data_IF_987416678067
#
_entry.id   IF_987416678067
#
_cell.length_a   1.000
_cell.length_b   1.000
_cell.length_c   1.000
_cell.angle_alpha   90.00
_cell.angle_beta   90.00
_cell.angle_gamma   90.00
#
_symmetry.space_group_name_H-M   'P 1'
#
loop_
_entity.id
_entity.type
_entity.pdbx_description
1 polymer ?
#
# COMPACT_ATOMS: atom_id res chain seq x y z
N UNK A 1 -12.35 -31.15 14.53
CA UNK A 1 -11.17 -30.38 14.36
C UNK A 1 -11.26 -29.46 13.15
N UNK A 2 -11.49 -29.03 13.26
CA UNK A 2 -12.02 -27.62 11.83
C UNK A 2 -10.72 -27.77 10.96
N UNK A 3 -10.74 -28.46 9.71
CA UNK A 3 -9.85 -28.45 8.83
C UNK A 3 -9.75 -26.54 8.50
N UNK A 4 -8.19 -26.40 8.87
CA UNK A 4 -7.72 -24.88 8.37
C UNK A 4 -7.74 -24.56 6.50
N UNK A 5 -8.96 -24.05 7.01
CA UNK A 5 -9.56 -23.59 5.12
C UNK A 5 -8.17 -22.62 4.31
N UNK A 6 -7.10 -23.81 4.12
CA UNK A 6 -6.02 -23.42 3.36
C UNK A 6 -6.76 -22.71 1.85
N UNK A 7 -6.87 -21.39 2.13
CA UNK A 7 -7.04 -20.52 0.92
C UNK A 7 -5.83 -20.67 0.04
N UNK A 8 -5.43 -21.89 -0.87
CA UNK A 8 -4.27 -21.72 -1.81
C UNK A 8 -4.31 -20.23 -2.62
N UNK A 9 -3.23 -19.53 -2.51
CA UNK A 9 -2.81 -18.87 -3.73
C UNK A 9 -1.38 -18.57 -4.03
N UNK A 10 -1.99 -18.02 -5.68
CA UNK A 10 -1.02 -18.28 -6.46
C UNK A 10 -0.96 -16.77 -7.00
N UNK A 11 0.30 -16.16 -7.32
CA UNK A 11 1.07 -14.70 -7.68
C UNK A 11 1.80 -15.06 -9.32
N UNK A 12 1.18 -14.07 -9.95
CA UNK A 12 1.81 -14.35 -11.15
C UNK A 12 1.99 -12.30 -11.01
N UNK A 13 3.31 -12.00 -12.01
CA UNK A 13 4.24 -10.72 -11.63
C UNK A 13 4.78 -10.80 -12.95
N UNK A 14 4.29 -9.49 -14.28
CA UNK A 14 4.73 -9.41 -15.69
C UNK A 14 5.71 -8.06 -15.39
N UNK A 15 6.79 -8.13 -15.72
CA UNK A 15 7.56 -6.63 -16.18
C UNK A 15 7.06 -6.66 -17.36
N UNK A 16 6.50 -7.73 -18.34
CA UNK A 16 6.68 -7.12 -19.82
C UNK A 16 5.10 -6.73 -20.26
N UNK A 17 5.39 -5.71 -20.99
CA UNK A 17 3.74 -4.97 -21.52
C UNK A 17 2.69 -5.46 -22.53
N UNK A 18 3.46 -6.63 -22.95
CA UNK A 18 2.55 -7.33 -23.97
C UNK A 18 2.29 -8.63 -23.60
N UNK A 19 0.76 -8.77 -23.52
CA UNK A 19 0.18 -10.23 -23.66
C UNK A 19 0.33 -11.01 -24.52
N UNK A 20 0.45 -12.18 -24.29
CA UNK A 20 0.42 -13.54 -25.74
C UNK A 20 -0.50 -13.32 -26.80
N UNK A 21 -0.55 -13.13 -28.03
CA UNK A 21 -1.26 -13.23 -29.20
C UNK A 21 -2.35 -14.23 -29.12
N UNK A 22 -3.67 -14.30 -29.38
CA UNK A 22 -4.60 -14.94 -29.46
C UNK A 22 -4.51 -15.94 -30.22
N UNK A 23 -4.99 -17.15 -29.66
CA UNK A 23 -4.55 -18.69 -30.56
C UNK A 23 -3.21 -19.61 -30.32
N UNK A 24 -2.33 -18.76 -29.63
CA UNK A 24 -1.00 -19.32 -29.14
C UNK A 24 -0.85 -20.11 -28.07
N UNK A 25 -0.12 -21.14 -27.90
CA UNK A 25 -0.05 -22.06 -26.92
C UNK A 25 0.90 -21.19 -25.57
N UNK A 26 0.96 -22.08 -24.52
CA UNK A 26 1.58 -21.41 -23.28
C UNK A 26 2.87 -22.05 -23.34
N UNK A 27 3.42 -23.08 -24.87
CA UNK A 27 5.08 -22.55 -24.92
C UNK A 27 5.41 -21.46 -25.32
N UNK A 28 4.77 -20.65 -26.36
CA UNK A 28 5.03 -19.56 -26.75
C UNK A 28 4.80 -18.25 -25.99
N UNK A 29 4.80 -18.89 -24.49
CA UNK A 29 5.58 -17.53 -23.35
C UNK A 29 6.68 -17.37 -23.64
N UNK A 30 7.24 -15.77 -23.61
CA UNK A 30 8.21 -15.47 -23.47
C UNK A 30 8.24 -15.42 -21.75
N UNK A 31 9.61 -15.31 -20.94
CA UNK A 31 9.85 -15.54 -19.62
C UNK A 31 9.23 -14.31 -18.82
N UNK A 32 8.52 -14.51 -18.20
CA UNK A 32 7.61 -13.48 -17.45
C UNK A 32 6.73 -12.89 -17.85
N UNK A 33 6.34 -13.35 -19.17
CA UNK A 33 4.93 -13.20 -20.32
C UNK A 33 3.79 -13.75 -19.51
N UNK A 34 2.49 -12.96 -19.23
CA UNK A 34 1.12 -13.76 -18.84
C UNK A 34 0.56 -14.25 -19.71
N UNK A 35 -0.95 -14.69 -19.85
CA UNK A 35 -1.65 -15.23 -20.78
C UNK A 35 -2.76 -15.85 -20.43
N UNK A 36 -3.59 -15.77 -20.66
CA UNK A 36 -5.15 -15.92 -20.27
C UNK A 36 -5.26 -17.56 -21.39
N UNK A 37 -5.46 -17.96 -20.98
CA UNK A 37 -5.91 -20.09 -21.99
C UNK A 37 -7.01 -20.17 -21.82
N UNK A 38 -7.83 -20.97 -22.66
CA UNK A 38 -9.07 -21.60 -22.55
C UNK A 38 -8.79 -23.16 -22.03
N UNK A 39 -9.58 -23.37 -20.53
CA UNK A 39 -9.12 -24.60 -20.24
C UNK A 39 -9.45 -26.03 -21.37
N UNK A 40 -10.07 -25.97 -22.43
CA UNK A 40 -10.41 -26.78 -23.24
C UNK A 40 -9.32 -26.88 -24.00
N UNK A 41 -9.39 -25.93 -24.48
CA UNK A 41 -8.26 -25.49 -25.56
C UNK A 41 -6.75 -25.58 -26.06
N UNK A 42 -6.66 -25.05 -24.49
CA UNK A 42 -4.88 -24.77 -24.16
C UNK A 42 -4.50 -23.55 -25.26
N UNK A 43 -5.33 -23.02 -25.97
CA UNK A 43 -4.88 -21.72 -26.84
C UNK A 43 -5.28 -20.55 -26.08
N UNK A 44 -4.40 -19.50 -26.35
CA UNK A 44 -4.26 -18.14 -25.55
C UNK A 44 -6.06 -16.96 -26.26
N UNK A 45 -6.94 -16.38 -25.12
CA UNK A 45 -7.99 -16.24 -25.68
C UNK A 45 -7.23 -14.48 -26.38
N UNK A 46 -8.37 -14.86 -26.81
CA UNK A 46 -8.56 -13.15 -27.74
C UNK A 46 -9.23 -12.27 -27.20
N UNK A 47 -8.95 -10.65 -27.27
CA UNK A 47 -9.30 -9.56 -26.47
C UNK A 47 -10.60 -9.45 -26.08
N UNK A 48 -12.22 -10.17 -27.17
CA UNK A 48 -13.36 -10.42 -27.01
C UNK A 48 -14.06 -11.22 -26.83
N UNK A 49 -14.29 -12.08 -26.31
CA UNK A 49 -14.45 -13.51 -26.74
C UNK A 49 -15.78 -13.99 -26.28
N UNK A 50 -16.44 -14.72 -26.63
CA UNK A 50 -18.07 -15.14 -26.31
C UNK A 50 -17.33 -16.00 -25.20
N UNK A 51 -18.17 -15.85 -23.72
CA UNK A 51 -18.19 -17.16 -23.24
C UNK A 51 -19.33 -17.54 -22.01
N UNK A 52 -19.63 -18.78 -22.35
CA UNK A 52 -21.24 -19.08 -21.32
C UNK A 52 -20.38 -19.37 -19.82
N UNK A 53 -21.21 -19.64 -18.89
CA UNK A 53 -20.82 -20.04 -17.73
C UNK A 53 -19.91 -21.21 -17.31
N UNK A 54 -20.30 -22.29 -18.10
CA UNK A 54 -19.24 -23.43 -18.67
C UNK A 54 -18.16 -23.70 -18.85
N UNK A 55 -17.74 -22.42 -19.71
CA UNK A 55 -16.23 -22.02 -20.29
C UNK A 55 -15.51 -21.89 -19.21
N UNK A 56 -14.51 -21.83 -18.87
CA UNK A 56 -13.29 -21.81 -17.96
C UNK A 56 -11.93 -20.99 -18.51
N UNK A 57 -11.24 -20.53 -17.82
CA UNK A 57 -9.70 -20.23 -18.58
C UNK A 57 -9.26 -20.49 -17.47
N UNK A 58 -7.69 -20.48 -17.69
CA UNK A 58 -6.38 -20.05 -16.49
C UNK A 58 -5.63 -18.98 -16.85
N UNK A 59 -4.98 -18.84 -15.98
CA UNK A 59 -3.46 -17.81 -16.37
C UNK A 59 -2.26 -18.56 -16.47
N UNK A 60 -1.45 -18.36 -17.36
CA UNK A 60 -0.34 -19.03 -17.25
C UNK A 60 1.11 -17.88 -17.62
N UNK A 61 2.19 -18.36 -17.35
CA UNK A 61 3.41 -17.54 -17.14
C UNK A 61 4.32 -18.11 -17.67
N UNK A 62 5.23 -17.59 -18.79
CA UNK A 62 6.38 -17.93 -18.72
C UNK A 62 7.65 -17.74 -17.81
N UNK A 63 7.86 -19.23 -17.73
CA UNK A 63 9.04 -19.50 -16.67
C UNK A 63 10.28 -19.49 -17.63
N UNK A 64 11.42 -19.32 -16.94
CA UNK A 64 12.89 -19.40 -17.95
C UNK A 64 13.26 -21.08 -18.35
N UNK A 65 13.90 -21.39 -18.99
CA UNK A 65 14.44 -22.82 -19.70
C UNK A 65 15.41 -23.22 -18.22
N UNK A 66 14.84 -24.10 -17.56
CA UNK A 66 15.88 -24.52 -16.28
C UNK A 66 16.42 -26.35 -16.93
N UNK A 67 16.74 -26.36 -18.19
CA UNK A 67 16.74 -27.73 -19.05
C UNK A 67 18.78 -28.16 -18.10
N UNK A 68 18.96 -27.20 -18.02
CA UNK A 68 20.54 -27.49 -16.99
C UNK A 68 20.72 -28.12 -15.74
N UNK A 69 19.51 -27.94 -15.17
CA UNK A 69 19.50 -28.43 -13.80
C UNK A 69 18.79 -29.98 -13.87
N UNK A 70 19.55 -30.79 -12.66
CA UNK A 70 19.21 -32.49 -12.45
C UNK A 70 17.70 -32.91 -12.88
N UNK A 71 17.64 -34.15 -13.58
CA UNK A 71 16.63 -34.33 -13.59
C UNK A 71 15.85 -35.07 -12.30
N UNK A 72 14.94 -34.62 -11.46
CA UNK A 72 14.60 -35.01 -10.12
C UNK A 72 14.64 -34.05 -9.06
N UNK A 73 15.13 -32.67 -9.38
CA UNK A 73 14.92 -31.89 -8.36
C UNK A 73 13.81 -31.06 -7.91
N UNK A 74 12.86 -31.37 -8.52
CA UNK A 74 11.77 -31.36 -8.14
C UNK A 74 10.96 -29.58 -8.72
N UNK A 75 12.06 -29.56 -9.57
CA UNK A 75 11.68 -27.80 -10.09
C UNK A 75 11.39 -28.01 -11.97
N UNK A 76 10.18 -27.31 -11.69
CA UNK A 76 9.33 -27.90 -13.16
C UNK A 76 9.90 -26.80 -14.40
N UNK A 77 10.70 -27.67 -15.62
CA UNK A 77 10.68 -26.63 -16.63
C UNK A 77 9.47 -26.39 -17.84
N UNK A 78 8.43 -26.07 -17.07
CA UNK A 78 7.20 -26.13 -17.51
C UNK A 78 6.86 -24.51 -17.35
N UNK A 79 5.73 -23.97 -18.14
CA UNK A 79 5.06 -22.66 -17.89
C UNK A 79 4.31 -23.16 -16.20
N UNK A 80 4.51 -21.60 -15.76
CA UNK A 80 3.64 -21.46 -14.55
C UNK A 80 2.50 -21.05 -14.91
N UNK A 81 1.16 -21.91 -14.04
CA UNK A 81 -0.26 -22.22 -14.34
C UNK A 81 -1.36 -22.20 -13.25
N UNK A 82 -2.33 -21.32 -13.84
CA UNK A 82 -2.90 -21.32 -12.42
C UNK A 82 -3.99 -22.51 -12.58
N UNK A 83 -5.00 -22.69 -11.54
CA UNK A 83 -6.11 -24.04 -12.10
C UNK A 83 -7.19 -23.20 -13.15
N UNK A 84 -7.91 -24.34 -13.58
CA UNK A 84 -8.79 -23.46 -14.51
C UNK A 84 -10.26 -23.10 -13.18
N UNK A 85 -10.12 -21.61 -13.94
CA UNK A 85 -11.30 -20.50 -13.36
C UNK A 85 -12.38 -20.43 -14.53
N UNK A 86 -13.69 -21.43 -13.57
CA UNK A 86 -14.71 -21.78 -14.59
C UNK A 86 -15.67 -20.34 -13.85
N UNK A 87 -16.41 -19.56 -14.55
CA UNK A 87 -17.16 -18.08 -14.71
C UNK A 87 -18.12 -18.55 -13.23
N UNK A 88 -18.68 -19.63 -13.52
CA UNK A 88 -19.72 -20.04 -12.56
C UNK A 88 -19.12 -20.59 -11.06
N UNK A 89 -17.78 -20.41 -10.99
CA UNK A 89 -17.04 -20.66 -9.17
C UNK A 89 -16.15 -19.45 -9.06
N UNK A 90 -16.50 -18.34 -10.39
CA UNK A 90 -15.95 -17.18 -9.55
C UNK A 90 -16.85 -16.37 -8.26
N UNK A 91 -16.25 -16.19 -7.23
CA UNK A 91 -16.61 -15.60 -6.47
C UNK A 91 -16.29 -14.22 -6.16
N UNK A 92 -15.31 -13.74 -6.27
CA UNK A 92 -14.78 -12.58 -6.15
C UNK A 92 -13.71 -12.05 -7.37
N UNK A 93 -14.04 -10.95 -8.39
CA UNK A 93 -13.17 -10.04 -8.73
C UNK A 93 -12.88 -8.70 -8.43
N UNK A 94 -11.89 -8.14 -8.20
CA UNK A 94 -11.48 -6.60 -8.10
C UNK A 94 -9.95 -6.48 -8.47
N UNK A 95 -10.10 -5.37 -9.02
CA UNK A 95 -8.38 -4.51 -9.33
C UNK A 95 -8.18 -3.25 -7.93
N UNK A 96 -6.60 -3.35 -8.51
CA UNK A 96 -6.20 -1.74 -7.41
C UNK A 96 -5.23 -0.98 -8.21
N UNK A 97 -5.39 0.05 -8.30
CA UNK A 97 -4.26 0.85 -9.12
C UNK A 97 -3.17 1.06 -7.85
N UNK A 98 -2.07 0.97 -8.49
CA UNK A 98 -0.50 1.28 -8.44
C UNK A 98 -0.88 2.68 -7.31
N UNK A 99 -0.82 3.16 -5.92
CA UNK A 99 -1.15 4.24 -5.57
C UNK A 99 0.20 4.51 -4.80
N UNK A 100 0.85 6.22 -4.93
CA UNK A 100 1.70 6.11 -4.22
C UNK A 100 1.58 6.61 -2.69
N UNK A 101 2.32 6.30 -1.51
CA UNK A 101 2.18 6.85 -0.41
C UNK A 101 2.05 8.16 -0.27
N UNK A 102 1.30 8.52 0.82
CA UNK A 102 0.51 9.89 0.89
C UNK A 102 1.05 10.51 2.17
N UNK A 103 1.45 11.45 2.26
CA UNK A 103 1.97 12.32 4.25
C UNK A 103 0.58 12.31 4.65
N UNK A 104 0.94 12.51 5.96
CA UNK A 104 -0.02 12.78 7.08
C UNK A 104 -0.37 14.04 6.44
N UNK A 105 -0.90 15.20 6.48
CA UNK A 105 -0.71 16.83 6.29
C UNK A 105 -1.54 17.52 7.65
N UNK A 106 -1.48 18.17 8.35
CA UNK A 106 -2.26 19.17 9.16
C UNK A 106 -1.96 20.66 9.17
N UNK A 107 -3.15 21.27 9.12
CA UNK A 107 -3.09 22.64 9.34
C UNK A 107 -3.45 23.51 10.38
N UNK A 108 -2.61 24.11 10.87
CA UNK A 108 -2.96 24.80 11.92
C UNK A 108 -3.44 26.83 11.95
N UNK A 109 -4.13 27.15 12.07
CA UNK A 109 -4.59 28.08 11.95
C UNK A 109 -5.26 28.26 10.34
N UNK A 110 -4.71 29.23 9.55
CA UNK A 110 -5.45 29.10 7.81
C UNK A 110 -4.78 27.84 7.36
N UNK A 111 -6.15 27.38 6.64
CA UNK A 111 -5.58 26.06 6.08
C UNK A 111 -5.24 25.74 4.33
N UNK A 112 -5.15 26.99 3.79
CA UNK A 112 -4.88 27.43 2.73
C UNK A 112 -6.52 27.43 2.20
N UNK A 113 -7.49 27.34 2.82
CA UNK A 113 -8.68 27.63 1.77
C UNK A 113 -9.49 28.76 2.63
N UNK A 114 -9.59 28.42 4.28
CA UNK A 114 -10.33 29.23 4.97
C UNK A 114 -9.94 30.54 5.40
N UNK A 115 -10.23 31.90 5.02
CA UNK A 115 -9.66 32.86 5.39
C UNK A 115 -10.31 33.53 6.99
N UNK A 116 -10.90 32.62 7.82
CA UNK A 116 -11.49 32.60 8.95
C UNK A 116 -11.15 31.74 9.71
N UNK A 117 -10.02 31.34 9.76
CA UNK A 117 -9.69 30.39 10.24
C UNK A 117 -7.83 30.76 9.82
N UNK A 118 -7.53 31.95 11.09
CA UNK A 118 -6.32 32.10 11.08
C UNK A 118 -6.06 31.97 12.67
N UNK A 119 -4.63 32.43 12.92
CA UNK A 119 -3.59 32.49 14.25
C UNK A 119 -4.16 33.60 14.90
N UNK A 120 -4.42 33.98 15.70
CA UNK A 120 -4.62 35.13 16.31
C UNK A 120 -4.46 35.31 17.97
N UNK A 121 -4.03 36.38 18.47
CA UNK A 121 -3.74 36.54 19.73
C UNK A 121 -3.60 37.76 20.47
N UNK A 122 -3.57 38.11 21.70
CA UNK A 122 -3.12 39.21 22.48
C UNK A 122 -1.95 39.41 22.22
N UNK A 123 -1.51 40.99 22.77
CA UNK A 123 -0.30 41.36 23.28
C UNK A 123 0.36 40.91 24.30
N UNK A 124 1.80 40.87 24.42
CA UNK A 124 2.19 39.59 25.33
C UNK A 124 1.60 38.58 25.92
N UNK A 125 1.00 38.03 24.90
CA UNK A 125 0.17 36.32 24.89
C UNK A 125 1.22 35.29 24.88
N UNK A 126 1.30 34.45 25.27
CA UNK A 126 2.23 33.10 25.39
C UNK A 126 1.36 32.01 24.63
N UNK A 127 1.23 31.42 23.56
CA UNK A 127 1.47 30.59 22.82
C UNK A 127 1.74 29.39 22.90
N UNK A 128 1.17 28.46 23.39
CA UNK A 128 1.79 26.87 23.29
C UNK A 128 1.58 25.97 22.53
N UNK A 129 1.97 25.34 21.79
CA UNK A 129 2.24 24.17 20.90
C UNK A 129 2.46 23.22 21.03
N UNK A 130 1.75 21.96 21.22
CA UNK A 130 1.60 20.54 21.50
C UNK A 130 1.70 19.38 20.27
N UNK A 131 2.83 19.18 19.84
CA UNK A 131 2.90 18.38 18.22
C UNK A 131 3.32 16.93 18.96
N UNK A 132 2.59 15.75 18.79
CA UNK A 132 2.74 14.58 19.26
C UNK A 132 2.85 14.17 17.36
N UNK A 133 3.78 12.83 17.58
CA UNK A 133 4.71 12.48 16.51
C UNK A 133 4.62 10.67 16.85
N UNK A 134 3.87 9.77 16.18
CA UNK A 134 3.80 8.60 16.28
C UNK A 134 3.63 7.62 15.21
N UNK A 135 3.77 6.95 14.83
CA UNK A 135 4.15 5.67 14.31
C UNK A 135 5.64 4.95 14.01
N UNK A 136 5.71 3.82 13.84
CA UNK A 136 6.42 2.89 13.58
C UNK A 136 8.21 3.26 13.76
N UNK A 137 8.82 4.54 12.86
CA UNK A 137 9.67 4.85 12.39
C UNK A 137 9.72 6.03 13.76
N UNK A 138 9.01 6.90 14.80
CA UNK A 138 9.11 7.34 15.62
C UNK A 138 8.83 6.35 16.95
N UNK A 139 8.34 5.46 16.73
CA UNK A 139 8.30 4.52 18.34
C UNK A 139 9.31 3.63 18.31
N UNK A 140 10.05 3.33 17.25
CA UNK A 140 11.57 2.65 17.25
C UNK A 140 12.51 3.58 18.18
N UNK A 141 12.66 5.11 18.07
CA UNK A 141 13.32 6.05 19.02
C UNK A 141 12.23 5.92 20.16
N UNK A 142 11.46 6.31 20.32
CA UNK A 142 10.43 6.62 21.65
C UNK A 142 9.42 5.63 21.61
N UNK A 143 9.34 4.25 22.48
CA UNK A 143 8.16 3.69 22.43
C UNK A 143 6.88 4.33 22.80
N UNK A 144 6.20 4.00 22.39
CA UNK A 144 4.82 5.05 22.60
C UNK A 144 4.72 6.68 21.81
N UNK A 145 5.45 6.70 21.05
CA UNK A 145 5.73 7.60 20.43
C UNK A 145 6.10 8.98 21.02
N UNK A 146 5.95 10.61 20.52
CA UNK A 146 7.00 11.17 21.29
C UNK A 146 6.27 12.75 21.44
N UNK A 147 6.25 13.72 22.23
CA UNK A 147 5.45 14.46 22.47
C UNK A 147 6.42 15.65 22.42
N UNK A 148 6.24 16.77 21.54
CA UNK A 148 7.09 17.93 21.56
C UNK A 148 6.41 19.38 22.11
N UNK A 149 6.81 20.36 22.66
CA UNK A 149 6.23 21.05 22.94
C UNK A 149 7.45 22.47 22.97
N UNK A 150 6.11 23.84 22.29
CA UNK A 150 7.15 24.74 21.65
C UNK A 150 6.14 26.09 22.27
N UNK A 151 6.65 26.63 22.85
CA UNK A 151 5.87 28.09 22.85
C UNK A 151 6.40 29.67 22.11
N UNK A 152 5.97 30.32 22.10
CA UNK A 152 6.31 31.84 21.31
C UNK A 152 5.29 32.55 21.77
N UNK A 153 5.83 33.76 22.29
CA UNK A 153 5.44 34.58 23.46
C UNK A 153 5.19 35.84 21.90
N UNK A 154 4.08 36.14 22.06
CA UNK A 154 4.03 37.56 21.07
C UNK A 154 4.94 39.19 21.31
N UNK A 155 4.55 39.75 19.88
CA UNK A 155 5.21 40.89 20.15
C UNK A 155 4.85 41.76 21.32
N UNK A 156 5.32 42.33 21.80
CA UNK A 156 5.23 43.60 23.04
C UNK A 156 4.42 44.83 22.25
N UNK A 157 3.45 44.85 22.75
CA UNK A 157 2.49 45.77 22.14
C UNK A 157 3.13 47.30 23.33
N UNK A 158 3.45 48.10 22.46
CA UNK A 158 4.06 49.31 23.21
C UNK A 158 2.74 50.14 23.41
N UNK A 159 2.01 50.37 24.38
CA UNK A 159 1.06 51.35 24.76
C UNK A 159 -0.23 51.26 23.96
N UNK A 160 -1.02 49.86 23.76
CA UNK A 160 -2.21 50.11 23.70
C UNK A 160 -3.16 50.22 24.78
N UNK A 161 -3.69 50.78 25.26
CA UNK A 161 -4.82 51.05 26.12
C UNK A 161 -5.70 49.71 25.63
N UNK A 162 -6.60 49.53 26.93
CA UNK A 162 -7.81 48.45 26.68
C UNK A 162 -8.46 47.76 25.97
N UNK A 163 -8.45 48.84 24.55
CA UNK A 163 -9.05 48.21 22.91
C UNK A 163 -7.72 47.34 22.42
N UNK A 164 -6.64 46.77 22.71
CA UNK A 164 -5.87 45.78 21.65
C UNK A 164 -7.22 44.96 21.03
N UNK A 165 -7.23 45.29 19.65
CA UNK A 165 -7.60 44.26 18.73
C UNK A 165 -6.54 42.85 18.67
N UNK A 166 -7.90 41.88 18.51
CA UNK A 166 -6.69 40.55 18.04
C UNK A 166 -6.01 41.11 16.77
N UNK A 167 -4.38 40.69 17.49
CA UNK A 167 -3.16 40.75 16.50
C UNK A 167 -2.93 39.27 16.00
N UNK A 168 -3.35 40.05 14.52
CA UNK A 168 -2.77 38.63 13.54
C UNK A 168 -1.60 38.72 13.35
N UNK A 169 -0.46 38.81 13.57
CA UNK A 169 0.68 39.00 13.67
C UNK A 169 1.55 37.45 13.11
N UNK A 170 1.89 37.69 12.23
CA UNK A 170 2.75 36.42 11.47
C UNK A 170 4.51 35.77 12.27
N UNK A 171 4.34 37.17 12.62
CA UNK A 171 5.49 36.56 13.83
C UNK A 171 5.29 35.20 14.94
N UNK A 172 4.35 34.74 15.22
CA UNK A 172 3.75 33.68 15.98
C UNK A 172 4.16 32.77 15.14
N UNK A 173 3.92 32.53 13.97
CA UNK A 173 3.86 31.77 13.20
C UNK A 173 5.76 31.20 12.62
N UNK A 174 6.01 32.42 12.13
CA UNK A 174 7.60 32.49 11.94
C UNK A 174 8.47 31.76 13.60
N UNK A 175 8.05 31.96 14.84
CA UNK A 175 8.49 31.68 15.94
C UNK A 175 8.32 29.69 15.81
N UNK A 176 6.89 29.31 15.99
CA UNK A 176 6.92 28.37 16.01
C UNK A 176 7.54 27.35 14.65
N UNK A 177 7.69 27.76 13.60
CA UNK A 177 8.58 27.54 12.59
C UNK A 177 10.13 27.19 12.88
N UNK A 178 10.74 28.31 13.49
CA UNK A 178 11.96 28.50 13.79
C UNK A 178 12.20 27.33 14.65
N UNK A 179 11.55 26.96 15.97
CA UNK A 179 11.64 26.61 16.98
C UNK A 179 11.58 25.18 16.42
N UNK A 180 10.83 24.51 15.97
CA UNK A 180 10.43 23.57 14.88
C UNK A 180 11.63 23.04 14.52
N UNK A 181 12.33 23.84 13.42
CA UNK A 181 13.52 24.22 12.49
C UNK A 181 14.69 23.49 13.35
N UNK A 182 14.86 24.70 15.05
CA UNK A 182 15.68 24.29 15.58
C UNK A 182 16.17 22.60 16.35
N UNK A 183 14.83 21.89 16.64
CA UNK A 183 14.37 20.87 17.22
C UNK A 183 15.37 19.55 16.68
N UNK A 184 15.70 18.80 17.63
CA UNK A 184 16.66 17.72 17.65
C UNK A 184 16.26 16.97 18.84
N UNK A 185 16.23 15.75 18.57
CA UNK A 185 15.77 14.55 19.12
C UNK A 185 17.13 13.68 19.88
N UNK A 186 16.85 13.44 20.95
CA UNK A 186 18.25 12.66 21.78
C UNK A 186 19.14 12.11 20.38
N UNK A 187 20.45 11.96 20.48
CA UNK A 187 20.82 11.77 19.65
C UNK A 187 21.47 12.97 18.08
N UNK A 188 20.67 13.79 18.25
CA UNK A 188 21.13 15.06 17.53
C UNK A 188 20.07 14.95 15.92
N UNK A 189 19.34 14.07 16.17
CA UNK A 189 18.75 13.88 15.08
C UNK A 189 17.27 14.77 15.04
N UNK A 190 17.51 15.79 13.69
CA UNK A 190 16.49 16.51 13.63
C UNK A 190 15.18 16.35 13.32
N UNK A 191 14.19 17.27 14.00
CA UNK A 191 12.52 16.49 14.05
C UNK A 191 12.39 16.82 12.54
N UNK A 192 12.99 17.69 11.84
CA UNK A 192 13.13 17.40 10.07
C UNK A 192 12.87 16.63 9.43
N UNK A 193 13.95 15.90 10.01
CA UNK A 193 13.87 14.54 9.68
C UNK A 193 12.32 13.62 9.23
N UNK A 194 11.27 13.85 10.16
CA UNK A 194 10.59 13.53 10.40
C UNK A 194 9.07 14.49 10.36
N UNK A 195 8.92 15.69 10.38
CA UNK A 195 8.32 16.36 9.88
C UNK A 195 8.82 17.65 9.22
N UNK A 196 8.08 18.38 8.02
CA UNK A 196 8.28 19.69 7.36
C UNK A 196 6.95 20.73 7.65
N UNK A 197 7.33 21.68 8.25
CA UNK A 197 6.30 23.06 8.66
C UNK A 197 7.01 23.78 7.22
N UNK A 198 5.68 24.49 7.21
CA UNK A 198 5.18 25.26 5.95
C UNK A 198 4.51 26.65 5.92
N UNK A 199 4.96 27.82 6.21
CA UNK A 199 4.20 28.85 6.79
C UNK A 199 3.02 29.21 5.06
N UNK A 200 1.91 29.43 5.73
CA UNK A 200 0.36 29.47 5.04
C UNK A 200 -0.04 31.17 5.14
N UNK A 201 -0.23 31.91 4.39
CA UNK A 201 -0.74 33.20 4.56
C UNK A 201 -1.39 33.26 2.86
N UNK A 202 -2.76 34.19 3.86
CA UNK A 202 -3.23 35.06 2.69
C UNK A 202 -3.75 36.27 3.01
N UNK A 203 -3.76 37.53 2.81
CA UNK A 203 -3.69 38.78 3.48
C UNK A 203 -3.27 38.42 4.86
N UNK A 204 -4.35 38.72 5.39
CA UNK A 204 -4.55 38.95 7.55
C UNK A 204 -3.96 37.51 7.80
N UNK A 205 -4.48 36.10 7.25
CA UNK A 205 -4.47 35.18 7.49
C UNK A 205 -3.20 34.37 7.53
N UNK A 206 -3.43 33.88 8.85
CA UNK A 206 -1.79 32.77 9.01
C UNK A 206 -2.03 31.56 9.62
N UNK A 207 -1.08 30.81 9.23
CA UNK A 207 -1.30 29.31 9.46
C UNK A 207 -0.11 28.41 9.44
N UNK A 208 -0.05 27.19 9.80
CA UNK A 208 1.33 26.39 9.43
C UNK A 208 0.62 25.34 8.64
N UNK A 209 1.26 24.56 8.00
CA UNK A 209 1.38 23.48 7.13
C UNK A 209 2.46 22.88 7.67
N UNK A 210 1.56 21.44 8.90
CA UNK A 210 2.67 20.01 8.65
C UNK A 210 2.36 18.92 7.67
N UNK A 211 3.73 18.53 7.64
CA UNK A 211 3.56 17.36 6.41
C UNK A 211 4.47 16.48 7.24
N UNK A 212 3.71 14.86 7.22
CA UNK A 212 4.63 13.82 7.77
C UNK A 212 5.86 13.45 6.56
N UNK A 213 7.16 12.93 6.98
CA UNK A 213 7.80 12.36 6.04
C UNK A 213 7.72 11.03 6.19
N UNK A 214 7.90 10.30 5.22
CA UNK A 214 8.45 8.78 4.93
C UNK A 214 9.34 8.20 5.33
N UNK A 215 9.35 7.58 6.40
CA UNK A 215 10.63 6.76 6.75
C UNK A 215 10.88 5.60 6.22
N UNK A 216 12.19 5.35 5.77
CA UNK A 216 12.62 4.31 5.10
C UNK A 216 12.45 3.11 6.42
N UNK A 217 11.50 2.01 6.15
CA UNK A 217 12.64 0.55 7.06
C UNK A 217 14.21 0.35 6.74
N UNK A 218 15.16 0.88 7.55
CA UNK A 218 16.09 -0.27 7.42
C UNK A 218 15.65 -1.81 7.46
N UNK A 219 15.58 -1.94 6.62
CA UNK A 219 15.52 -3.51 6.26
C UNK A 219 16.83 -4.39 6.39
N UNK A 220 17.78 -3.90 7.75
CA UNK A 220 18.75 -5.30 8.06
C UNK A 220 18.25 -7.02 8.17
N UNK A 221 18.57 -7.65 7.21
CA UNK A 221 18.04 -9.00 7.36
C UNK A 221 17.62 -9.76 8.01
N UNK A 222 17.39 -9.74 9.55
CA UNK A 222 17.17 -10.43 10.72
C UNK A 222 16.15 -10.21 11.25
N UNK A 223 15.08 -9.18 11.28
CA UNK A 223 14.06 -8.96 11.48
C UNK A 223 12.45 -9.61 11.17
N UNK A 224 11.91 -10.23 11.93
CA UNK A 224 10.81 -10.89 11.46
C UNK A 224 9.65 -9.95 10.54
N UNK A 225 9.63 -10.22 9.03
CA UNK A 225 9.11 -8.89 8.61
C UNK A 225 7.63 -9.04 8.16
N UNK A 226 7.02 -8.69 9.27
CA UNK A 226 5.33 -8.62 9.94
C UNK A 226 4.71 -7.99 8.64
N UNK A 227 5.42 -7.11 8.06
CA UNK A 227 4.59 -6.18 7.23
C UNK A 227 4.79 -5.67 5.94
N UNK A 228 3.90 -5.09 5.06
CA UNK A 228 4.25 -5.42 3.80
C UNK A 228 4.48 -4.06 2.67
N UNK A 229 4.98 -3.05 3.57
CA UNK A 229 5.56 -1.72 3.02
C UNK A 229 6.89 -1.16 3.29
N UNK A 230 7.67 -0.75 2.55
CA UNK A 230 8.67 -0.44 3.08
C UNK A 230 9.07 0.68 3.42
N UNK A 231 8.19 1.95 3.46
CA UNK A 231 8.18 3.18 4.44
C UNK A 231 7.18 2.54 5.33
N UNK A 232 7.26 3.13 6.76
CA UNK A 232 6.08 3.93 7.66
C UNK A 232 6.06 5.29 7.46
N UNK A 233 4.62 5.78 7.87
CA UNK A 233 4.22 7.10 7.76
C UNK A 233 4.25 7.51 9.25
N UNK A 234 5.08 8.41 9.21
CA UNK A 234 4.74 9.48 10.70
C UNK A 234 3.66 9.90 10.55
N UNK A 235 2.84 9.80 12.32
CA UNK A 235 1.16 10.70 11.96
C UNK A 235 1.59 11.64 12.89
N UNK A 236 0.67 12.98 12.73
CA UNK A 236 0.65 14.17 13.31
C UNK A 236 -0.35 14.17 14.05
N UNK A 237 -0.33 15.12 15.25
CA UNK A 237 -1.26 15.26 16.21
C UNK A 237 -0.74 16.31 16.79
N UNK A 238 -1.81 17.93 16.67
CA UNK A 238 -1.68 18.79 17.16
C UNK A 238 -2.52 19.12 17.92
N UNK A 239 -2.41 19.42 19.52
CA UNK A 239 -2.50 20.60 20.09
C UNK A 239 -2.77 21.43 20.53
N UNK A 240 -2.95 22.66 21.29
CA UNK A 240 -2.83 24.16 22.29
C UNK A 240 -2.82 24.23 23.62
N UNK A 241 -3.68 23.21 23.84
CA UNK A 241 -3.92 23.03 25.42
C UNK A 241 -3.36 22.23 26.20
N UNK A 242 -3.34 20.78 25.54
CA UNK A 242 -2.53 19.59 26.60
C UNK A 242 -1.89 18.82 25.85
N UNK A 243 -1.07 18.20 25.79
CA UNK A 243 -1.08 16.62 25.72
C UNK A 243 -2.07 15.39 25.41
N UNK A 244 -3.22 15.83 26.83
CA UNK A 244 -4.20 14.88 26.65
C UNK A 244 -5.08 15.09 25.12
N UNK A 245 -5.53 14.08 24.62
CA UNK A 245 -6.12 14.43 23.03
C UNK A 245 -7.10 14.19 23.34
N UNK A 246 -7.92 13.47 23.87
CA UNK A 246 -9.48 13.37 24.63
C UNK A 246 -10.20 14.22 25.57
N UNK A 247 -9.42 15.09 25.29
CA UNK A 247 -10.33 16.60 25.85
C UNK A 247 -11.11 17.17 24.88
N UNK A 248 -12.28 18.09 25.93
CA UNK A 248 -13.36 18.36 24.52
C UNK A 248 -12.57 19.50 23.32
N UNK A 249 -12.79 19.82 22.30
CA UNK A 249 -12.20 20.69 21.56
C UNK A 249 -12.83 22.04 21.84
N UNK A 250 -13.72 22.46 22.63
CA UNK A 250 -14.16 23.57 23.04
C UNK A 250 -13.79 24.88 23.33
N UNK A 251 -12.09 24.67 23.62
CA UNK A 251 -11.48 26.13 23.75
C UNK A 251 -10.33 26.44 22.67
N UNK A 252 -10.36 25.43 21.55
CA UNK A 252 -8.84 25.93 21.04
C UNK A 252 -9.06 27.32 20.40
N UNK A 253 -8.11 28.08 21.01
CA UNK A 253 -7.93 29.10 20.33
C UNK A 253 -7.76 29.80 18.71
N UNK A 254 -7.07 29.00 18.14
CA UNK A 254 -6.84 28.37 16.60
C UNK A 254 -7.08 27.23 16.30
N UNK A 255 -8.00 27.44 14.64
CA UNK A 255 -8.22 25.67 14.05
C UNK A 255 -7.39 24.88 13.89
N UNK A 256 -6.99 23.88 14.58
CA UNK A 256 -6.58 22.50 13.79
C UNK A 256 -7.34 21.52 12.43
N UNK A 257 -7.12 21.59 11.39
CA UNK A 257 -7.17 20.92 10.29
C UNK A 257 -6.70 20.07 9.86
N UNK A 258 -7.30 18.53 9.86
CA UNK A 258 -6.19 17.29 9.21
C UNK A 258 -7.16 17.57 7.76
N UNK A 259 -5.94 17.60 6.78
CA UNK A 259 -6.11 18.25 5.23
C UNK A 259 -5.94 17.01 4.55
N UNK A 260 -5.03 16.09 4.83
CA UNK A 260 -4.72 14.68 4.14
C UNK A 260 -4.61 13.94 5.26
N UNK A 261 -5.20 12.70 5.14
CA UNK A 261 -4.79 11.19 6.05
C UNK A 261 -3.25 10.63 5.47
N UNK A 262 -2.40 10.24 6.35
CA UNK A 262 -1.30 9.51 5.73
C UNK A 262 -1.87 8.14 5.37
N UNK A 263 -1.24 7.67 4.04
CA UNK A 263 -1.89 6.86 3.30
C UNK A 263 -0.92 5.55 2.83
N UNK A 264 -0.54 4.26 2.97
CA UNK A 264 0.03 3.52 2.55
C UNK A 264 0.71 3.35 0.89
N UNK A 265 1.68 3.26 0.52
CA UNK A 265 1.69 2.96 -0.99
C UNK A 265 1.44 1.57 -1.55
N UNK A 266 0.56 1.32 -2.69
CA UNK A 266 0.27 0.44 -2.92
C UNK A 266 1.00 -0.08 -4.20
N UNK A 267 1.27 -1.12 -4.48
CA UNK A 267 2.06 -1.63 -5.97
C UNK A 267 3.43 -1.69 -5.94
N UNK A 268 4.17 -1.45 -5.04
CA UNK A 268 5.23 -1.07 -4.92
C UNK A 268 6.10 -2.39 -5.24
N UNK A 269 7.51 -2.68 -6.39
CA UNK A 269 7.67 -3.82 -6.48
C UNK A 269 8.52 -4.41 -5.60
N UNK A 270 9.32 -3.67 -5.24
CA UNK A 270 9.54 -4.16 -3.92
C UNK A 270 8.84 -4.88 -2.49
N UNK A 271 7.72 -4.13 -2.58
CA UNK A 271 6.31 -5.59 -2.03
C UNK A 271 6.04 -6.44 -2.21
N UNK A 272 6.06 -6.47 -4.17
CA UNK A 272 5.96 -7.26 -5.03
C UNK A 272 6.65 -8.50 -5.12
N UNK A 273 8.06 -8.37 -4.86
CA UNK A 273 9.06 -9.33 -5.12
C UNK A 273 8.39 -10.34 -3.47
N UNK A 274 8.45 -9.86 -2.03
CA UNK A 274 8.36 -10.65 -1.10
C UNK A 274 6.36 -10.86 -1.01
N UNK A 275 5.65 -10.61 -2.40
CA UNK A 275 4.21 -11.95 -2.30
C UNK A 275 4.64 -12.52 -3.28
N UNK A 276 5.41 -12.55 -3.94
CA UNK A 276 5.65 -13.52 -5.45
C UNK A 276 6.65 -14.92 -5.01
N UNK A 277 7.72 -14.42 -3.80
CA UNK A 277 8.62 -15.16 -2.62
C UNK A 277 7.53 -16.17 -2.17
N UNK A 278 6.64 -15.23 -1.57
CA UNK A 278 5.78 -16.33 -0.27
C UNK A 278 4.98 -16.95 -1.17
N UNK A 279 4.57 -16.59 -2.06
CA UNK A 279 3.99 -17.62 -3.17
C UNK A 279 4.54 -18.64 -3.72
N UNK A 280 5.82 -18.47 -4.14
CA UNK A 280 6.02 -19.94 -4.41
C UNK A 280 6.63 -20.28 -3.32
N UNK A 281 6.87 -20.03 -2.19
CA UNK A 281 7.65 -20.81 -1.18
C UNK A 281 6.25 -21.55 -0.86
N UNK A 282 5.22 -21.08 -1.17
CA UNK A 282 3.92 -22.18 -1.02
C UNK A 282 3.74 -23.26 -1.82
N UNK A 283 3.79 -22.97 -3.57
CA UNK A 283 3.70 -23.74 -4.20
C UNK A 283 5.11 -24.86 -4.15
N UNK A 284 6.34 -24.43 -3.82
CA UNK A 284 7.01 -25.53 -3.76
C UNK A 284 7.20 -26.37 -2.15
N UNK A 285 6.59 -26.73 -1.57
CA UNK A 285 6.13 -27.37 -0.30
C UNK A 285 5.57 -28.73 -0.23
N UNK A 286 5.67 -29.17 -1.35
CA UNK A 286 5.56 -30.89 -1.62
C UNK A 286 6.86 -31.16 -1.26
N UNK A 287 8.52 -30.72 -1.41
CA UNK A 287 9.13 -31.69 -1.32
C UNK A 287 10.77 -31.57 -0.54
N UNK A 288 10.54 -30.44 -0.16
CA UNK A 288 11.91 -29.73 0.63
C UNK A 288 11.87 -29.03 1.86
N UNK A 289 11.97 -29.77 2.53
CA UNK A 289 11.43 -29.49 4.26
C UNK A 289 12.66 -28.17 4.80
N UNK A 290 14.35 -28.53 4.22
CA UNK A 290 15.44 -27.19 4.49
C UNK A 290 14.77 -26.23 3.50
N UNK A 291 15.37 -24.99 4.79
CA UNK A 291 15.79 -23.70 4.33
C UNK A 291 16.77 -23.59 3.88
N UNK A 292 18.02 -24.36 3.86
CA UNK A 292 19.53 -23.46 3.36
C UNK A 292 19.13 -24.54 1.77
N UNK A 293 18.56 -25.29 1.23
CA UNK A 293 18.42 -26.09 -0.13
C UNK A 293 17.44 -24.90 -0.96
N UNK A 294 16.25 -24.28 -0.42
CA UNK A 294 15.69 -23.22 -0.40
C UNK A 294 16.06 -22.67 -1.08
N UNK A 295 17.42 -21.82 -0.31
CA UNK A 295 17.84 -20.14 -0.53
C UNK A 295 19.00 -20.67 -1.51
N UNK A 296 19.91 -21.82 -1.60
CA UNK A 296 20.42 -22.24 -2.73
C UNK A 296 19.81 -22.59 -4.01
N UNK A 297 18.72 -22.53 -3.75
CA UNK A 297 17.84 -23.04 -5.25
C UNK A 297 17.54 -21.95 -6.27
N UNK A 298 17.44 -20.65 -5.50
CA UNK A 298 17.10 -19.38 -5.78
C UNK A 298 15.98 -19.13 -6.56
N UNK A 299 15.14 -18.35 -5.99
CA UNK A 299 13.94 -18.44 -6.26
C UNK A 299 14.37 -16.97 -7.05
N UNK A 300 14.05 -17.46 -8.78
CA UNK A 300 13.90 -16.74 -10.39
C UNK A 300 12.29 -15.66 -9.77
N UNK A 301 12.60 -14.21 -9.42
CA UNK A 301 11.30 -13.38 -9.06
C UNK A 301 11.55 -12.85 -10.78
N UNK A 302 10.23 -12.45 -11.24
CA UNK A 302 9.68 -11.56 -11.79
C UNK A 302 9.07 -10.00 -12.09
N UNK A 303 9.31 -10.12 -10.40
CA UNK A 303 9.08 -8.65 -10.23
C UNK A 303 10.44 -7.65 -10.29
N UNK A 304 10.39 -6.27 -10.86
CA UNK A 304 11.24 -5.27 -10.65
C UNK A 304 10.95 -4.44 -9.29
N UNK A 305 11.95 -4.51 -8.62
CA UNK A 305 11.95 -3.33 -7.05
C UNK A 305 11.78 -2.31 -7.76
N UNK A 306 11.99 -1.81 -8.62
CA UNK A 306 12.22 -0.16 -9.15
C UNK A 306 10.82 0.24 -9.85
N UNK A 307 9.95 -0.75 -9.79
CA UNK A 307 8.88 0.00 -11.12
C UNK A 307 7.40 -0.66 -10.29
N UNK A 308 6.60 0.12 -9.86
CA UNK A 308 5.09 0.25 -9.76
C UNK A 308 4.03 -0.90 -10.82
N UNK A 309 3.34 -1.59 -9.80
CA UNK A 309 2.30 -2.57 -10.22
C UNK A 309 0.76 -2.47 -9.59
N UNK A 310 -0.13 -2.16 -10.91
CA UNK A 310 -1.56 -2.90 -10.48
C UNK A 310 -1.22 -4.02 -10.30
N UNK A 311 -2.97 -4.11 -9.24
CA UNK A 311 -3.05 -5.60 -8.60
C UNK A 311 -4.63 -5.91 -9.41
N UNK A 312 -4.54 -7.19 -9.62
CA UNK A 312 -6.22 -8.02 -9.70
C UNK A 312 -5.90 -9.15 -9.06
N UNK A 313 -7.38 -9.48 -8.22
CA UNK A 313 -7.27 -10.43 -7.63
C UNK A 313 -8.79 -11.53 -8.22
N UNK A 314 -8.66 -12.42 -8.53
CA UNK A 314 -9.77 -13.43 -8.59
C UNK A 314 -9.39 -14.56 -7.84
N UNK A 315 -10.60 -14.83 -7.25
CA UNK A 315 -11.09 -15.63 -6.35
C UNK A 315 -12.55 -16.89 -7.26
N UNK A 316 -11.94 -17.68 -6.72
CA UNK A 316 -13.43 -19.35 -7.11
C UNK A 316 -13.00 -20.03 -6.37
N UNK A 317 -14.13 -20.91 -6.29
CA UNK A 317 -13.84 -22.14 -5.63
C UNK A 317 -13.73 -23.39 -6.51
N UNK A 318 -13.10 -24.28 -6.19
CA UNK A 318 -13.01 -25.56 -6.66
C UNK A 318 -13.56 -26.37 -6.15
N UNK A 319 -14.19 -27.64 -6.81
CA UNK A 319 -14.49 -29.10 -6.34
C UNK A 319 -13.56 -29.74 -6.21
N UNK A 320 -13.13 -30.49 -5.14
CA UNK A 320 -12.13 -31.27 -4.98
C UNK A 320 -13.01 -32.59 -4.26
N UNK A 321 -12.89 -34.13 -5.62
CA UNK A 321 -13.49 -35.15 -4.83
C UNK A 321 -12.07 -35.54 -4.01
N UNK A 322 -12.58 -35.97 -3.29
CA UNK A 322 -11.97 -36.74 -1.43
C UNK A 322 -10.94 -38.05 -2.21
N UNK A 323 -9.98 -38.01 -2.46
CA UNK A 323 -9.08 -39.44 -2.92
C UNK A 323 -9.10 -40.86 -2.32
N UNK A 324 -10.17 -40.38 -1.19
CA UNK A 324 -10.60 -41.72 -0.38
C UNK A 324 -12.16 -42.73 -0.07
N UNK A 325 -12.38 -41.91 -1.55
CA UNK A 325 -13.92 -43.14 -1.64
C UNK A 325 -14.99 -42.91 -1.25
N UNK A 326 -15.03 -41.78 -0.59
CA UNK A 326 -16.46 -41.73 0.36
C UNK A 326 -16.59 -40.09 0.36
N UNK A 327 -18.55 -40.47 -0.08
CA UNK A 327 -18.87 -38.73 -0.85
C UNK A 327 -18.97 -37.28 0.28
N UNK A 328 -17.64 -37.15 0.68
CA UNK A 328 -17.88 -35.52 0.66
C UNK A 328 -17.07 -34.35 -0.35
N UNK A 329 -18.07 -33.49 -1.56
CA UNK A 329 -17.50 -32.51 -2.20
C UNK A 329 -16.94 -31.50 -1.43
N UNK A 330 -15.60 -31.82 -0.95
CA UNK A 330 -14.62 -30.66 -0.64
C UNK A 330 -14.19 -29.23 -1.53
N UNK A 331 -15.06 -28.14 -1.37
CA UNK A 331 -14.90 -27.52 -1.85
C UNK A 331 -13.51 -26.36 -1.56
N UNK A 332 -12.67 -26.01 -2.64
CA UNK A 332 -11.29 -25.75 -2.03
C UNK A 332 -11.62 -24.15 -2.28
N UNK A 333 -11.47 -23.01 -1.71
CA UNK A 333 -11.51 -21.70 -2.11
C UNK A 333 -10.04 -20.77 -2.80
N UNK A 334 -9.85 -21.12 -3.90
CA UNK A 334 -8.44 -20.31 -4.89
C UNK A 334 -8.33 -18.84 -4.76
N UNK A 335 -7.22 -18.19 -4.42
CA UNK A 335 -6.89 -16.61 -4.59
C UNK A 335 -5.95 -16.47 -5.94
N UNK A 336 -6.01 -16.28 -7.08
CA UNK A 336 -4.90 -15.72 -7.65
C UNK A 336 -4.69 -14.17 -7.96
N UNK A 337 -3.47 -13.78 -7.50
CA UNK A 337 -3.25 -12.53 -7.56
C UNK A 337 -2.11 -12.31 -8.95
N UNK A 338 -2.43 -11.04 -9.73
CA UNK A 338 -2.04 -10.69 -11.17
C UNK A 338 -1.04 -9.30 -10.49
N UNK A 339 -0.24 -9.07 -10.63
CA UNK A 339 0.82 -8.01 -10.71
C UNK A 339 1.19 -7.19 -12.39
N UNK A 340 0.20 -6.80 -12.55
CA UNK A 340 1.06 -5.62 -13.77
C UNK A 340 1.91 -4.32 -13.92
N UNK A 341 2.70 -4.12 -14.62
CA UNK A 341 3.14 -2.70 -14.12
C UNK A 341 2.68 -1.44 -14.20
N UNK A 342 2.49 -0.88 -13.61
CA UNK A 342 1.33 0.18 -13.44
C UNK A 342 0.78 0.68 -15.01
N UNK A 343 -0.16 1.05 -14.94
CA UNK A 343 -1.04 1.94 -16.44
C UNK A 343 -1.26 1.19 -17.32
N UNK A 344 -0.50 -0.41 -17.46
CA UNK A 344 -0.72 -1.72 -18.08
C UNK A 344 -2.31 -1.69 -19.18
N UNK A 345 -3.35 -1.57 -19.60
CA UNK A 345 -4.42 -2.16 -19.26
C UNK A 345 -4.75 -3.31 -20.26
N UNK A 346 -4.20 -3.72 -21.11
CA UNK A 346 -4.48 -4.53 -22.24
C UNK A 346 -4.83 -6.31 -21.78
N UNK A 347 -4.30 -6.48 -20.35
CA UNK A 347 -4.98 -7.73 -19.59
C UNK A 347 -6.22 -7.58 -18.86
N UNK A 348 -6.04 -6.72 -17.77
CA UNK A 348 -7.20 -5.84 -17.39
C UNK A 348 -8.50 -5.56 -18.17
N UNK A 349 -8.30 -4.95 -19.35
CA UNK A 349 -9.16 -4.94 -20.74
C UNK A 349 -9.75 -6.68 -20.82
N UNK A 350 -8.98 -7.42 -21.11
CA UNK A 350 -9.56 -8.66 -21.43
C UNK A 350 -9.91 -9.40 -20.43
N UNK A 351 -9.45 -9.48 -19.25
CA UNK A 351 -10.20 -10.18 -17.92
C UNK A 351 -11.79 -9.84 -17.45
N UNK A 352 -11.55 -8.01 -17.77
CA UNK A 352 -13.08 -7.56 -18.11
C UNK A 352 -13.89 -7.57 -18.74
N UNK A 353 -13.19 -8.09 -19.96
CA UNK A 353 -14.31 -8.32 -21.22
C UNK A 353 -14.80 -10.10 -20.65
N UNK A 354 -14.01 -10.77 -20.51
CA UNK A 354 -14.08 -12.38 -20.01
C UNK A 354 -15.19 -12.02 -18.15
N UNK A 355 -15.06 -11.36 -17.59
CA UNK A 355 -15.64 -11.16 -16.68
C UNK A 355 -17.07 -10.61 -17.05
N UNK A 356 -17.24 -9.89 -17.94
CA UNK A 356 -18.62 -9.00 -18.47
C UNK A 356 -19.61 -10.20 -18.63
N UNK A 357 -18.98 -11.49 -19.33
CA UNK A 357 -19.95 -12.81 -19.72
C UNK A 357 -20.65 -13.66 -19.14
N UNK A 358 -19.93 -13.25 -17.94
CA UNK A 358 -20.29 -14.14 -16.43
C UNK A 358 -21.73 -13.42 -15.78
N UNK A 359 -22.77 -14.24 -15.98
CA UNK A 359 -24.17 -13.71 -15.70
C UNK A 359 -24.54 -13.57 -13.79
N UNK A 360 -23.16 -13.82 -13.33
CA UNK A 360 -23.09 -13.74 -11.79
C UNK A 360 -22.60 -11.93 -11.72
N UNK A 361 -23.32 -11.81 -10.71
CA UNK A 361 -23.42 -9.91 -9.70
C UNK A 361 -22.08 -10.32 -9.29
N UNK A 362 -20.58 -9.68 -9.78
CA UNK A 362 -19.76 -9.48 -8.98
C UNK A 362 -19.89 -8.54 -8.48
N UNK A 363 -19.01 -7.92 -7.63
CA UNK A 363 -18.68 -6.84 -7.25
C UNK A 363 -17.49 -5.98 -7.95
N UNK A 364 -18.46 -4.87 -9.22
CA UNK A 364 -17.76 -4.22 -10.04
C UNK A 364 -16.63 -3.41 -9.85
N UNK A 365 -15.44 -3.29 -10.04
CA UNK A 365 -14.28 -2.23 -9.51
C UNK A 365 -14.28 -1.12 -10.41
N UNK A 366 -14.67 -0.10 -9.45
CA UNK A 366 -14.32 1.41 -9.70
C UNK A 366 -12.91 1.33 -9.50
N UNK A 367 -12.16 1.66 -10.14
CA UNK A 367 -10.73 1.96 -10.01
C UNK A 367 -10.77 3.58 -9.34
#
# INVERSE_FOLDING_TARGET
>A
MVGLNQNFRKVFVTTNNTILASGSATSDLAVGQIGLFDCSTNLSLDATPTYTESKGFYIAQGTPDLSYMPKGAGIRNETDKSKCIMGKNLVGYWGKAAAAGQSDIVAIGYDGVDTDKTMSGKCDEIKHLYVKLTGKPIENLFPGGTIRHYEVQGACCDSCGDSCASITDSSWVDGFIAQIAADTFLGGIPITKFIKTTKLSSGSSYGIKFESAWVDRTTDACYFNIFPYNADPVYIQISEYNPDWHGSPCDNTYPVTSLQDAAYPFGDGQYIIRLEELAKMWDFRYYSEQLPERLAEGTVLNTDPTLTYDMWTLIFDTERWSELGWSEGLRDRYQVDVFMRAGQTGFQDRLNSYVATIPVPLPTVTV
#
